data_IF_106210650383
#
_entry.id   IF_106210650383
#
_cell.length_a   1.000
_cell.length_b   1.000
_cell.length_c   1.000
_cell.angle_alpha   90.00
_cell.angle_beta   90.00
_cell.angle_gamma   90.00
#
_symmetry.space_group_name_H-M   'P 1'
#
loop_
_entity.id
_entity.type
_entity.pdbx_description
1 polymer ?
#
# COMPACT_ATOMS: atom_id res chain seq x y z
N UNK A 1 -52.49 -0.08 -14.79
CA UNK A 1 -51.14 0.22 -15.90
C UNK A 1 -50.27 -0.09 -14.54
N UNK A 2 -49.21 -0.94 -14.55
CA UNK A 2 -48.50 -1.16 -13.63
C UNK A 2 -47.12 -0.63 -14.62
N UNK A 3 -47.04 0.48 -14.47
CA UNK A 3 -44.80 0.82 -14.86
C UNK A 3 -44.07 -0.01 -14.06
N UNK A 4 -43.81 -0.58 -14.66
CA UNK A 4 -42.76 -1.43 -14.15
C UNK A 4 -41.20 -0.82 -14.11
N UNK A 5 -40.57 -0.82 -13.26
CA UNK A 5 -39.42 -0.09 -12.63
C UNK A 5 -38.08 -0.27 -13.68
N UNK A 6 -37.79 1.02 -14.17
CA UNK A 6 -36.57 1.34 -14.76
C UNK A 6 -35.58 0.26 -14.30
N UNK A 7 -35.16 -0.70 -13.89
CA UNK A 7 -33.83 -1.45 -13.67
C UNK A 7 -32.93 -0.50 -14.41
N UNK A 8 -32.04 -0.08 -13.88
CA UNK A 8 -30.68 0.53 -14.47
C UNK A 8 -29.90 -1.10 -15.07
N UNK A 9 -29.65 -0.66 -16.38
CA UNK A 9 -28.53 -1.79 -17.08
C UNK A 9 -27.25 -1.67 -16.01
N UNK A 10 -27.09 -2.61 -15.52
CA UNK A 10 -25.25 -2.60 -14.97
C UNK A 10 -24.68 -2.09 -16.26
N UNK A 11 -23.85 -1.41 -16.24
CA UNK A 11 -22.86 -1.22 -17.58
C UNK A 11 -21.63 -2.11 -17.19
N UNK A 12 -21.67 -3.24 -17.82
CA UNK A 12 -20.70 -4.18 -17.72
C UNK A 12 -19.94 -3.51 -18.84
N UNK A 13 -18.13 -3.53 -18.50
CA UNK A 13 -17.04 -3.50 -19.04
C UNK A 13 -15.95 -4.45 -19.43
N UNK A 14 -14.80 -4.71 -19.94
CA UNK A 14 -13.61 -5.49 -19.61
C UNK A 14 -12.58 -4.55 -18.96
N UNK A 15 -12.27 -5.90 -18.41
CA UNK A 15 -11.02 -5.16 -17.43
C UNK A 15 -9.87 -4.65 -18.82
N UNK A 16 -9.34 -3.42 -18.12
CA UNK A 16 -8.04 -2.93 -19.04
C UNK A 16 -7.04 -2.66 -17.48
N UNK A 17 -5.85 -2.79 -17.93
CA UNK A 17 -4.29 -2.96 -16.97
C UNK A 17 -3.75 -1.62 -17.97
N UNK A 18 -3.50 -0.91 -16.81
CA UNK A 18 -3.01 0.61 -17.40
C UNK A 18 -1.62 0.72 -16.50
N UNK A 19 -0.70 1.41 -16.73
CA UNK A 19 0.42 2.13 -16.44
C UNK A 19 0.13 2.00 -14.79
N UNK A 20 1.29 1.83 -14.12
CA UNK A 20 0.75 1.99 -12.24
C UNK A 20 0.10 3.94 -11.76
N UNK A 21 1.23 4.57 -12.59
CA UNK A 21 1.23 5.81 -12.89
C UNK A 21 0.22 6.54 -13.01
N UNK A 22 -0.55 5.67 -13.75
CA UNK A 22 -1.96 6.38 -15.01
C UNK A 22 -3.12 6.09 -13.65
N UNK A 23 -3.22 5.22 -12.86
CA UNK A 23 -4.03 4.49 -11.79
C UNK A 23 -3.57 5.63 -10.70
N UNK A 24 -2.53 5.74 -10.20
CA UNK A 24 -1.60 6.09 -8.84
C UNK A 24 -0.73 7.50 -9.22
N UNK A 25 -1.30 8.40 -9.36
CA UNK A 25 -0.46 9.84 -10.44
C UNK A 25 0.60 10.35 -9.03
N UNK A 26 0.26 10.04 -7.82
CA UNK A 26 1.05 10.93 -6.68
C UNK A 26 1.07 9.46 -5.81
N UNK A 27 2.46 9.02 -5.44
CA UNK A 27 2.51 8.01 -4.16
C UNK A 27 2.11 7.95 -2.75
N UNK A 28 2.69 9.01 -2.58
CA UNK A 28 2.02 9.16 -0.86
C UNK A 28 0.38 9.60 -0.69
N UNK A 29 -0.01 10.77 -2.08
CA UNK A 29 -1.26 10.90 -1.93
C UNK A 29 -2.16 10.18 -2.46
N UNK A 30 -2.34 9.46 -3.40
CA UNK A 30 -2.94 7.96 -4.14
C UNK A 30 -2.36 6.66 -3.79
N UNK A 31 -1.44 6.15 -3.95
CA UNK A 31 -0.93 4.74 -3.65
C UNK A 31 -1.00 4.51 -2.55
N UNK A 32 -0.44 5.15 -1.54
CA UNK A 32 0.02 4.87 0.45
C UNK A 32 -1.39 4.78 0.87
N UNK A 33 -2.48 5.71 0.06
CA UNK A 33 -4.11 5.54 0.91
C UNK A 33 -4.64 4.83 0.54
N UNK A 34 -4.99 4.41 -1.21
CA UNK A 34 -5.44 3.44 -1.44
C UNK A 34 -4.82 1.79 -1.05
N UNK A 35 -3.45 1.89 -0.69
CA UNK A 35 -3.26 0.73 0.06
C UNK A 35 -3.08 0.67 1.53
N UNK A 36 -3.34 1.81 2.04
CA UNK A 36 -3.72 1.96 3.87
C UNK A 36 -5.19 1.13 3.52
N UNK A 37 -6.49 1.62 2.50
CA UNK A 37 -7.29 1.02 2.82
C UNK A 37 -8.03 -0.04 2.22
N UNK A 38 -6.78 -1.22 1.47
CA UNK A 38 -7.03 -2.03 0.46
C UNK A 38 -6.01 -3.17 1.23
N UNK A 39 -5.39 -2.90 2.46
CA UNK A 39 -3.94 -3.62 3.39
C UNK A 39 -4.67 -5.55 3.18
N UNK A 40 -5.91 -5.59 2.85
CA UNK A 40 -6.22 -7.14 3.10
C UNK A 40 -5.73 -7.39 1.51
N UNK A 41 -5.01 -6.44 0.39
CA UNK A 41 -4.59 -6.96 -0.56
C UNK A 41 -3.38 -7.46 -0.46
N UNK A 42 -2.87 -6.08 0.11
CA UNK A 42 -1.37 -7.28 0.23
C UNK A 42 -0.87 -7.84 1.36
N UNK A 43 -1.78 -7.92 2.18
CA UNK A 43 -1.89 -9.40 3.34
C UNK A 43 -2.53 -10.85 2.53
N UNK A 44 -3.02 -10.71 1.46
CA UNK A 44 -3.30 -11.66 0.58
C UNK A 44 -2.03 -12.03 -0.40
N UNK A 45 -1.50 -11.44 -0.53
CA UNK A 45 -0.10 -11.60 -1.21
C UNK A 45 0.72 -11.76 -0.49
N UNK A 46 1.03 -11.74 0.65
CA UNK A 46 2.53 -11.62 1.49
C UNK A 46 2.28 -13.20 2.37
N UNK A 47 0.58 -13.50 2.56
CA UNK A 47 0.41 -14.76 2.97
C UNK A 47 0.02 -14.52 4.54
N UNK A 48 0.15 -13.44 4.98
CA UNK A 48 0.06 -13.37 6.55
C UNK A 48 -0.47 -11.88 6.43
N UNK A 49 -1.46 -11.79 7.50
CA UNK A 49 -2.27 -10.46 8.07
C UNK A 49 -1.40 -9.46 8.86
N UNK A 50 -1.79 -8.29 7.92
CA UNK A 50 -1.06 -7.06 8.76
C UNK A 50 -2.31 -6.06 9.31
N UNK A 51 -2.22 -5.20 9.60
CA UNK A 51 -2.51 -4.40 10.39
C UNK A 51 -2.26 -2.66 10.28
N UNK A 52 -3.00 -1.53 9.60
CA UNK A 52 -2.17 -0.26 9.30
C UNK A 52 -2.54 0.17 10.73
N UNK A 53 -1.62 0.88 11.38
CA UNK A 53 -1.47 1.54 12.89
C UNK A 53 -0.95 3.02 12.70
N UNK A 54 -0.57 3.34 11.80
CA UNK A 54 0.05 4.57 11.17
C UNK A 54 0.48 5.32 9.56
N UNK A 55 -0.01 6.18 9.38
CA UNK A 55 0.30 6.27 7.71
C UNK A 55 1.50 7.72 7.92
N UNK A 56 2.19 7.54 6.98
CA UNK A 56 3.53 8.65 7.04
C UNK A 56 4.04 8.59 8.43
N UNK A 57 4.21 7.65 9.18
CA UNK A 57 4.86 7.82 10.50
C UNK A 57 6.20 8.24 10.32
N UNK A 58 6.31 9.47 11.30
CA UNK A 58 7.64 10.07 11.18
C UNK A 58 8.66 9.15 12.06
N UNK A 59 10.05 8.83 11.40
CA UNK A 59 11.56 8.66 12.12
C UNK A 59 12.45 9.41 11.68
N UNK A 60 12.59 10.08 12.64
CA UNK A 60 13.57 11.36 13.12
C UNK A 60 13.22 12.34 11.99
N UNK A 61 14.27 12.51 10.69
CA UNK A 61 13.65 13.59 9.62
C UNK A 61 12.89 13.27 8.25
N UNK A 62 12.78 11.70 8.46
CA UNK A 62 11.97 11.22 7.13
C UNK A 62 10.70 10.70 7.81
N UNK A 63 9.77 9.87 6.80
CA UNK A 63 8.46 9.28 7.18
C UNK A 63 8.34 7.74 6.77
N UNK A 64 7.82 6.89 7.32
CA UNK A 64 7.85 5.25 6.70
C UNK A 64 6.66 5.58 5.91
N UNK A 65 5.74 5.25 5.09
CA UNK A 65 4.44 4.80 4.06
C UNK A 65 3.41 4.43 5.28
N UNK A 66 3.90 3.08 5.68
CA UNK A 66 3.01 2.88 6.46
C UNK A 66 3.37 1.99 7.68
N UNK A 67 3.21 2.53 8.95
CA UNK A 67 3.46 1.22 9.91
C UNK A 67 2.51 0.29 10.43
N UNK A 68 2.38 -0.72 10.44
CA UNK A 68 1.90 -1.89 10.54
C UNK A 68 1.96 -3.01 11.73
N UNK A 69 1.28 -3.96 11.45
CA UNK A 69 1.50 -4.59 13.35
C UNK A 69 1.29 -5.78 12.41
N UNK A 70 1.57 -7.17 12.89
CA UNK A 70 0.96 -8.36 12.71
C UNK A 70 0.19 -9.23 13.58
N UNK A 71 -0.31 -9.96 13.76
CA UNK A 71 -1.71 -10.19 14.97
C UNK A 71 -0.29 -10.76 15.92
N UNK A 72 0.28 -10.69 16.38
CA UNK A 72 1.56 -10.77 17.57
C UNK A 72 1.51 -9.13 18.12
N UNK A 73 1.26 -8.51 17.04
CA UNK A 73 1.43 -7.15 17.42
C UNK A 73 3.01 -6.88 17.24
N UNK A 74 4.19 -7.67 16.65
CA UNK A 74 5.12 -7.13 15.98
C UNK A 74 5.01 -5.99 14.61
N UNK A 75 5.73 -4.84 14.96
CA UNK A 75 6.10 -4.16 14.44
C UNK A 75 6.35 -4.70 12.65
N UNK A 76 6.14 -3.74 11.97
CA UNK A 76 5.79 -4.21 10.37
C UNK A 76 5.67 -2.15 9.65
N UNK A 77 7.20 -2.70 8.85
CA UNK A 77 7.13 -1.16 8.03
C UNK A 77 6.79 -1.41 6.48
N UNK A 78 5.85 -0.89 5.97
CA UNK A 78 5.38 -0.56 4.49
C UNK A 78 6.63 0.61 3.89
N UNK A 79 7.04 0.53 2.92
CA UNK A 79 7.75 1.49 1.90
C UNK A 79 7.30 1.49 0.75
N UNK A 80 6.66 2.12 -0.37
CA UNK A 80 6.25 2.15 -1.44
C UNK A 80 7.49 2.98 -2.43
N UNK A 81 7.51 2.38 -3.62
CA UNK A 81 8.42 3.04 -4.56
C UNK A 81 7.56 2.51 -5.80
N UNK A 82 7.16 3.58 -6.35
CA UNK A 82 6.57 3.34 -8.03
C UNK A 82 7.22 3.92 -9.00
N UNK A 83 8.66 3.51 -8.95
CA UNK A 83 9.96 3.75 -9.91
C UNK A 83 10.81 2.72 -9.45
N UNK A 84 11.73 2.05 -10.07
CA UNK A 84 12.59 1.56 -10.28
C UNK A 84 13.33 1.49 -9.09
N UNK A 85 13.55 0.61 -8.16
CA UNK A 85 14.26 0.50 -6.81
C UNK A 85 15.80 1.12 -7.55
N UNK A 86 15.72 1.83 -5.95
CA UNK A 86 17.29 2.56 -5.65
C UNK A 86 17.88 2.51 -4.28
N UNK A 87 19.41 2.72 -4.14
CA UNK A 87 20.02 2.40 -2.94
C UNK A 87 19.39 3.35 -2.03
N UNK A 88 19.33 4.30 -1.91
CA UNK A 88 18.43 5.58 -1.45
C UNK A 88 16.81 4.63 -0.80
N UNK A 89 16.28 4.27 -1.62
CA UNK A 89 15.42 3.89 -0.54
C UNK A 89 15.41 2.75 0.02
N UNK A 90 16.08 1.80 -0.21
CA UNK A 90 16.86 0.90 0.31
C UNK A 90 17.34 1.14 1.95
N UNK A 91 18.14 2.55 1.80
CA UNK A 91 19.01 2.64 2.80
C UNK A 91 17.49 3.26 4.02
N UNK A 92 16.37 3.55 3.27
CA UNK A 92 15.66 4.15 4.20
C UNK A 92 14.76 3.10 5.02
N UNK A 93 14.44 2.16 3.94
CA UNK A 93 13.70 0.55 4.51
C UNK A 93 14.54 0.26 5.69
N UNK A 94 16.17 0.25 5.51
CA UNK A 94 16.79 -0.26 6.82
C UNK A 94 16.56 0.45 7.53
N UNK A 95 16.86 1.44 7.89
CA UNK A 95 16.89 2.84 8.69
C UNK A 95 15.36 2.73 9.65
N UNK A 96 14.51 2.44 8.73
CA UNK A 96 12.99 2.35 9.89
C UNK A 96 13.38 1.05 10.39
N UNK A 97 13.32 0.09 9.79
CA UNK A 97 13.37 -1.25 10.41
C UNK A 97 13.96 -1.25 11.90
N UNK A 98 15.42 -0.70 11.64
CA UNK A 98 16.33 -0.62 13.09
C UNK A 98 15.75 0.53 14.09
N UNK A 99 15.30 1.77 13.33
CA UNK A 99 14.67 3.13 14.50
C UNK A 99 13.13 2.36 14.79
N UNK A 100 12.52 1.76 14.55
CA UNK A 100 11.12 1.51 14.83
C UNK A 100 11.07 -0.21 15.30
N UNK A 101 12.24 -0.50 15.36
CA UNK A 101 12.62 -2.43 16.11
C UNK A 101 11.73 -3.12 15.35
N UNK A 102 11.30 -2.96 14.05
CA UNK A 102 10.41 -3.34 13.12
C UNK A 102 10.95 -5.08 13.10
N UNK A 103 10.24 -5.73 13.01
CA UNK A 103 10.67 -7.56 12.72
C UNK A 103 10.41 -8.00 11.26
N UNK A 104 9.63 -6.93 10.07
CA UNK A 104 9.41 -7.11 9.05
C UNK A 104 10.03 -5.74 8.43
N UNK A 105 10.23 -5.73 7.44
CA UNK A 105 10.17 -4.40 5.81
C UNK A 105 9.30 -5.12 5.22
N UNK A 106 8.16 -4.85 4.43
CA UNK A 106 7.78 -4.75 3.20
C UNK A 106 8.07 -3.61 2.46
N UNK A 107 8.80 -3.82 0.91
CA UNK A 107 8.67 -2.88 0.08
C UNK A 107 8.20 -3.39 -1.45
N UNK A 108 7.27 -2.61 -1.58
CA UNK A 108 6.37 -2.90 -2.57
C UNK A 108 7.06 -1.79 -3.94
N UNK A 109 7.44 -2.48 -4.80
CA UNK A 109 8.19 -1.78 -6.15
C UNK A 109 7.45 -2.40 -7.36
N UNK A 110 7.74 -1.79 -8.62
CA UNK A 110 6.86 -2.29 -9.67
C UNK A 110 8.63 -2.88 -10.31
N UNK A 111 9.27 -2.87 -10.08
CA UNK A 111 10.57 -3.51 -10.82
C UNK A 111 11.61 -3.87 -10.10
N UNK A 112 12.51 -4.63 -10.09
CA UNK A 112 13.49 -5.29 -9.07
C UNK A 112 14.61 -4.97 -9.37
#
# INVERSE_FOLDING_TARGET
>A
MLNRDSETAMNVSKLEVVPIREAFRHEAHNFTVWLEQNIEALSEEIGFQITVIDREKSVGSFNVDLLCEDAKGNTIIVENQLERTDHRHLWQVLTYLVNLEATTAIWVTTDA
#
